data_IF_909331732492
#
_entry.id   IF_909331732492
#
_cell.length_a   1.000
_cell.length_b   1.000
_cell.length_c   1.000
_cell.angle_alpha   90.00
_cell.angle_beta   90.00
_cell.angle_gamma   90.00
#
_symmetry.space_group_name_H-M   'P 1'
#
loop_
_entity.id
_entity.type
_entity.pdbx_description
1 polymer ?
#
# COMPACT_ATOMS: atom_id res chain seq x y z
N UNK A 1 21.74 54.51 23.13
CA UNK A 1 22.49 54.04 24.44
C UNK A 1 21.74 54.53 25.79
N UNK A 2 20.92 53.68 26.63
CA UNK A 2 20.49 54.16 27.95
C UNK A 2 19.92 53.21 28.57
N UNK A 3 20.25 52.07 29.77
CA UNK A 3 19.89 52.03 30.99
C UNK A 3 18.50 51.00 30.86
N UNK A 4 18.19 50.08 31.40
CA UNK A 4 19.56 49.31 32.83
C UNK A 4 18.26 48.45 33.21
N UNK A 5 18.47 47.05 33.93
CA UNK A 5 17.63 46.72 35.21
C UNK A 5 16.41 46.51 35.41
N UNK A 6 15.93 45.25 34.89
CA UNK A 6 14.91 44.71 35.45
C UNK A 6 15.37 44.55 36.90
N UNK A 7 13.75 44.31 37.70
CA UNK A 7 13.61 43.74 39.03
C UNK A 7 12.94 42.49 38.65
N UNK A 8 13.27 41.29 39.58
CA UNK A 8 12.20 40.37 39.72
C UNK A 8 10.87 40.38 40.38
N UNK A 9 10.15 39.62 40.70
CA UNK A 9 9.45 38.80 41.32
C UNK A 9 7.69 37.86 40.80
N UNK A 10 7.91 36.61 40.39
CA UNK A 10 7.11 35.66 41.22
C UNK A 10 5.50 35.94 41.14
N UNK A 11 5.20 34.97 40.49
CA UNK A 11 3.45 34.07 40.77
C UNK A 11 4.01 32.95 40.00
N UNK A 12 4.11 31.84 39.97
CA UNK A 12 3.28 30.55 40.54
C UNK A 12 2.19 29.73 38.84
N UNK A 13 2.29 28.76 38.55
CA UNK A 13 2.20 27.44 39.11
C UNK A 13 2.39 26.30 37.87
N UNK A 14 3.18 25.50 38.63
CA UNK A 14 2.87 24.01 38.79
C UNK A 14 2.18 22.78 37.73
N UNK A 15 2.88 22.36 36.87
CA UNK A 15 2.60 20.89 37.01
C UNK A 15 3.36 19.85 36.41
N UNK A 16 4.49 19.18 37.04
CA UNK A 16 4.94 17.91 36.80
C UNK A 16 4.03 16.40 36.73
N UNK A 17 3.77 16.07 35.54
CA UNK A 17 3.94 14.67 35.46
C UNK A 17 4.46 13.98 34.11
N UNK A 18 5.90 14.10 34.27
CA UNK A 18 6.27 12.61 34.52
C UNK A 18 5.54 11.05 33.47
N UNK A 19 6.43 10.69 32.34
CA UNK A 19 6.99 9.17 32.23
C UNK A 19 6.04 8.61 31.83
N UNK A 20 5.72 8.27 30.09
CA UNK A 20 5.74 6.57 29.82
C UNK A 20 6.82 6.49 28.42
N UNK A 21 7.56 6.07 28.47
CA UNK A 21 8.36 5.64 26.50
C UNK A 21 7.69 4.20 27.08
N UNK A 22 6.92 3.88 26.22
CA UNK A 22 6.26 2.69 25.73
C UNK A 22 7.18 2.55 24.23
N UNK A 23 8.62 1.33 24.54
CA UNK A 23 9.07 0.13 23.82
C UNK A 23 8.48 -0.85 23.20
N UNK A 24 7.31 -0.48 22.52
CA UNK A 24 6.70 -1.78 21.73
C UNK A 24 7.66 -1.90 20.71
N UNK A 25 8.05 -3.19 20.96
CA UNK A 25 9.14 -4.14 19.86
C UNK A 25 7.89 -4.85 19.15
N UNK A 26 7.10 -4.33 18.17
CA UNK A 26 5.74 -4.81 17.32
C UNK A 26 6.62 -5.28 16.06
N UNK A 27 6.35 -7.24 16.16
CA UNK A 27 6.76 -8.12 15.31
C UNK A 27 6.28 -7.44 13.80
N UNK A 28 7.50 -7.01 13.11
CA UNK A 28 7.49 -6.57 11.94
C UNK A 28 7.73 -7.46 10.58
N UNK A 29 6.84 -8.21 10.35
CA UNK A 29 6.66 -9.59 8.94
C UNK A 29 5.36 -8.94 9.02
N UNK A 30 5.42 -7.70 7.85
CA UNK A 30 4.41 -7.61 7.19
C UNK A 30 4.89 -6.57 6.20
N UNK A 31 5.75 -6.41 5.49
CA UNK A 31 6.00 -5.30 4.56
C UNK A 31 4.94 -5.39 3.06
N UNK A 32 3.85 -4.68 3.67
CA UNK A 32 3.19 -4.04 2.75
C UNK A 32 3.93 -3.07 2.33
N UNK A 33 4.38 -3.51 1.26
CA UNK A 33 5.75 -2.70 0.19
C UNK A 33 4.23 -1.30 -0.26
N UNK A 34 4.65 -0.35 0.30
CA UNK A 34 3.48 0.90 0.38
C UNK A 34 3.87 1.58 -0.60
N UNK A 35 4.76 0.58 -2.06
CA UNK A 35 4.57 1.30 -3.10
C UNK A 35 3.56 0.87 -4.12
N UNK A 36 3.68 2.22 -5.10
CA UNK A 36 2.05 2.37 -6.16
C UNK A 36 2.41 0.74 -6.80
N UNK A 37 1.33 0.17 -7.14
CA UNK A 37 1.25 -1.14 -8.13
C UNK A 37 1.34 -0.13 -9.59
N UNK A 38 2.29 -0.36 -10.69
CA UNK A 38 2.23 -0.36 -11.81
C UNK A 38 1.69 -1.48 -12.63
N UNK A 39 0.79 -1.27 -13.61
CA UNK A 39 0.44 -2.17 -14.32
C UNK A 39 0.73 -2.04 -16.18
N UNK A 40 1.35 -2.47 -17.05
CA UNK A 40 1.67 -2.29 -18.77
C UNK A 40 1.14 -3.73 -19.48
N UNK A 41 0.23 -2.91 -20.46
CA UNK A 41 -0.57 -4.12 -21.13
C UNK A 41 -0.95 -3.27 -22.41
N UNK A 42 -1.42 -4.16 -23.46
CA UNK A 42 -1.66 -3.70 -24.71
C UNK A 42 -3.04 -3.50 -24.67
N UNK A 43 -3.99 -3.81 -23.49
CA UNK A 43 -5.65 -3.62 -23.46
C UNK A 43 -6.13 -3.36 -22.15
N UNK A 44 -6.91 -2.37 -21.77
CA UNK A 44 -7.36 -2.25 -20.62
C UNK A 44 -8.56 -2.49 -20.86
N UNK A 45 -9.52 -2.94 -19.40
CA UNK A 45 -10.98 -2.92 -19.58
C UNK A 45 -11.49 -2.73 -17.92
N UNK A 46 -11.74 -1.52 -17.65
CA UNK A 46 -12.60 -1.14 -16.43
C UNK A 46 -14.49 -1.62 -16.87
N UNK A 47 -14.15 -2.74 -15.36
CA UNK A 47 -16.23 -3.34 -15.43
C UNK A 47 -16.31 -2.81 -14.02
N UNK A 48 -16.94 -1.63 -13.78
CA UNK A 48 -17.79 -0.86 -12.79
C UNK A 48 -18.49 -1.99 -12.38
N UNK A 49 -19.40 -2.57 -13.17
CA UNK A 49 -20.39 -3.76 -12.42
C UNK A 49 -19.94 -4.90 -11.63
N UNK A 50 -18.83 -5.52 -11.86
CA UNK A 50 -17.76 -6.40 -11.42
C UNK A 50 -16.64 -5.86 -10.20
N UNK A 51 -16.99 -4.46 -9.94
CA UNK A 51 -15.72 -3.90 -9.41
C UNK A 51 -14.19 -4.59 -9.62
N UNK A 52 -14.36 -4.57 -11.15
CA UNK A 52 -12.86 -5.02 -11.64
C UNK A 52 -12.19 -4.17 -12.99
N UNK A 53 -10.79 -4.76 -13.13
CA UNK A 53 -10.49 -4.20 -13.77
C UNK A 53 -9.27 -5.20 -14.77
N UNK A 54 -9.59 -5.72 -16.37
CA UNK A 54 -9.19 -7.12 -17.00
C UNK A 54 -8.13 -5.64 -18.02
N UNK A 55 -6.37 -6.61 -17.92
CA UNK A 55 -5.48 -6.08 -18.41
C UNK A 55 -5.28 -7.23 -19.48
N UNK A 56 -5.06 -6.90 -20.71
CA UNK A 56 -4.74 -8.04 -21.78
C UNK A 56 -3.70 -7.74 -22.86
N UNK A 57 -2.81 -8.43 -23.21
CA UNK A 57 -1.64 -8.86 -23.83
C UNK A 57 -0.88 -8.12 -23.27
N UNK A 58 0.79 -8.66 -23.38
CA UNK A 58 2.15 -8.35 -22.81
C UNK A 58 1.81 -7.71 -21.45
N UNK A 59 1.16 -8.26 -20.34
CA UNK A 59 0.93 -7.68 -18.86
C UNK A 59 2.25 -7.97 -18.26
N UNK A 60 3.09 -6.86 -17.83
CA UNK A 60 4.05 -6.74 -16.75
C UNK A 60 3.27 -5.63 -15.78
N UNK A 61 2.87 -6.57 -15.10
CA UNK A 61 2.69 -5.51 -13.36
C UNK A 61 3.82 -5.44 -12.07
N UNK A 62 3.89 -4.69 -11.89
CA UNK A 62 5.44 -4.63 -10.43
C UNK A 62 4.70 -3.58 -9.72
N UNK A 63 5.24 -4.47 -8.33
CA UNK A 63 5.07 -3.53 -6.86
C UNK A 63 5.87 -4.03 -6.16
N UNK A 64 6.98 -2.74 -5.35
CA UNK A 64 8.18 -3.32 -4.53
C UNK A 64 9.53 -3.84 -5.51
N UNK A 65 9.37 -4.62 -5.23
CA UNK A 65 9.92 -5.94 -5.40
C UNK A 65 9.12 -7.45 -6.40
N UNK A 66 8.25 -7.47 -6.55
CA UNK A 66 7.46 -8.12 -7.03
C UNK A 66 6.86 -7.80 -8.74
N UNK A 67 7.71 -8.48 -9.47
CA UNK A 67 7.17 -8.71 -11.10
C UNK A 67 6.17 -9.24 -11.12
N UNK A 68 5.11 -9.44 -12.02
CA UNK A 68 4.53 -10.41 -12.77
C UNK A 68 3.98 -9.91 -14.48
N UNK A 69 4.36 -11.41 -14.85
CA UNK A 69 4.34 -11.33 -16.27
C UNK A 69 3.03 -12.13 -16.44
N UNK A 70 2.32 -11.91 -17.94
CA UNK A 70 1.47 -13.10 -18.15
C UNK A 70 0.41 -12.49 -19.30
N UNK A 71 -0.23 -13.45 -20.00
CA UNK A 71 -0.97 -12.69 -21.41
C UNK A 71 -2.27 -12.07 -20.97
N UNK A 72 -2.93 -12.46 -19.57
CA UNK A 72 -4.40 -11.99 -19.24
C UNK A 72 -4.43 -11.54 -17.83
N UNK A 73 -4.64 -10.43 -17.12
CA UNK A 73 -4.28 -10.10 -15.61
C UNK A 73 -6.29 -9.60 -15.21
N UNK A 74 -6.70 -10.10 -14.70
CA UNK A 74 -7.85 -9.41 -13.78
C UNK A 74 -7.86 -9.42 -12.60
N UNK A 75 -8.13 -7.91 -11.68
CA UNK A 75 -8.16 -7.24 -10.76
C UNK A 75 -9.78 -7.44 -10.16
N UNK A 76 -9.89 -7.69 -9.36
CA UNK A 76 -11.22 -7.50 -8.64
C UNK A 76 -11.03 -6.71 -6.80
N UNK A 77 -11.36 -5.33 -7.07
CA UNK A 77 -11.12 -4.74 -5.88
C UNK A 77 -12.68 -4.84 -5.16
N UNK A 78 -12.83 -4.89 -3.47
CA UNK A 78 -13.45 -4.84 -2.64
C UNK A 78 -14.24 -3.61 -2.87
N UNK A 79 -15.41 -3.66 -2.83
CA UNK A 79 -16.83 -2.66 -2.84
C UNK A 79 -16.52 -1.43 -2.37
N UNK A 80 -16.46 -0.62 -2.84
CA UNK A 80 -16.19 1.05 -2.17
C UNK A 80 -17.40 0.94 -0.53
N UNK A 81 -16.75 0.65 0.21
CA UNK A 81 -17.16 0.86 1.83
C UNK A 81 -17.42 2.77 2.21
N UNK A 82 -18.91 3.01 1.90
CA UNK A 82 -19.50 4.09 2.25
C UNK A 82 -19.08 4.79 3.23
N UNK A 83 -18.69 4.60 4.37
CA UNK A 83 -17.98 4.56 5.49
C UNK A 83 -16.45 4.63 5.76
N UNK A 84 -15.82 4.33 4.67
CA UNK A 84 -14.32 4.63 4.63
C UNK A 84 -13.97 5.85 4.01
N UNK A 85 -13.23 6.89 4.08
CA UNK A 85 -12.63 7.68 3.53
C UNK A 85 -12.16 7.88 2.37
N UNK A 86 -12.54 9.43 1.54
CA UNK A 86 -12.31 8.50 0.14
C UNK A 86 -10.98 9.01 0.01
N UNK A 87 -10.31 8.51 -0.47
CA UNK A 87 -8.55 8.71 -0.74
C UNK A 87 -7.90 7.30 -0.74
N UNK A 88 -8.49 6.66 -0.23
CA UNK A 88 -7.66 4.84 0.20
C UNK A 88 -7.50 4.66 -1.62
N UNK A 89 -6.13 3.64 -1.31
CA UNK A 89 -5.68 2.89 -3.01
C UNK A 89 -7.11 1.85 -2.72
N UNK A 90 -7.87 1.58 -3.64
CA UNK A 90 -8.43 0.33 -3.63
C UNK A 90 -8.18 -0.92 -3.39
N UNK A 91 -8.05 -1.66 -2.23
CA UNK A 91 -7.92 -3.08 -1.23
C UNK A 91 -8.55 -4.12 -2.80
N UNK A 92 -7.04 -4.81 -2.99
CA UNK A 92 -7.34 -5.77 -3.91
C UNK A 92 -7.86 -6.88 -2.94
N UNK A 93 -8.87 -7.10 -3.74
CA UNK A 93 -9.97 -8.93 -2.86
C UNK A 93 -9.22 -9.57 -3.75
N UNK A 94 -9.22 -9.38 -5.14
CA UNK A 94 -8.41 -11.31 -5.46
C UNK A 94 -7.90 -10.52 -6.94
N UNK A 95 -6.97 -11.43 -7.59
CA UNK A 95 -6.49 -11.34 -8.35
C UNK A 95 -6.04 -12.41 -9.28
N UNK A 96 -6.44 -12.61 -10.98
CA UNK A 96 -6.60 -13.98 -11.22
C UNK A 96 -5.22 -13.33 -12.47
N UNK A 97 -4.12 -14.56 -13.04
CA UNK A 97 -3.44 -14.08 -14.02
C UNK A 97 -3.84 -15.18 -15.14
N UNK A 98 -3.64 -15.51 -15.88
CA UNK A 98 -3.93 -16.81 -17.36
C UNK A 98 -2.79 -16.47 -17.97
N UNK A 99 -2.42 -17.40 -18.55
CA UNK A 99 -1.01 -17.72 -19.92
C UNK A 99 0.01 -16.98 -19.77
N UNK A 100 0.63 -17.82 -20.04
CA UNK A 100 2.53 -17.79 -19.54
C UNK A 100 2.36 -16.88 -18.47
N UNK A 101 2.30 -17.20 -17.21
CA UNK A 101 2.31 -16.70 -15.74
C UNK A 101 4.24 -16.80 -15.24
N UNK A 102 4.45 -15.82 -15.31
CA UNK A 102 5.55 -15.41 -14.36
C UNK A 102 6.00 -14.34 -13.01
N UNK A 103 6.19 -15.07 -12.17
CA UNK A 103 6.14 -14.28 -10.74
C UNK A 103 8.01 -14.24 -10.64
N UNK A 104 8.07 -13.11 -10.16
CA UNK A 104 9.07 -12.52 -9.64
C UNK A 104 9.91 -11.89 -8.57
N UNK A 105 10.25 -12.87 -7.40
CA UNK A 105 10.39 -11.88 -6.51
C UNK A 105 11.61 -11.92 -5.66
N UNK A 106 12.73 -10.82 -5.57
CA UNK A 106 13.95 -11.12 -5.59
C UNK A 106 14.57 -12.79 -5.99
N UNK A 107 15.00 -13.48 -5.09
CA UNK A 107 15.47 -14.90 -5.34
C UNK A 107 14.59 -15.94 -5.85
N UNK A 108 13.11 -15.71 -5.45
CA UNK A 108 12.06 -16.46 -5.57
C UNK A 108 11.81 -16.28 -7.46
N UNK A 109 11.20 -17.23 -7.68
CA UNK A 109 10.33 -17.31 -9.28
C UNK A 109 9.50 -18.72 -9.32
N UNK A 110 8.12 -18.02 -9.75
CA UNK A 110 7.33 -19.02 -9.74
C UNK A 110 6.31 -19.24 -11.51
N UNK A 111 6.16 -20.39 -12.12
CA UNK A 111 5.68 -20.46 -13.42
C UNK A 111 4.38 -20.92 -13.26
N UNK A 112 3.87 -20.65 -13.77
CA UNK A 112 2.64 -21.53 -14.83
C UNK A 112 1.39 -21.50 -15.60
N UNK A 113 0.47 -21.76 -15.73
CA UNK A 113 -0.32 -21.43 -16.72
C UNK A 113 -1.56 -20.34 -16.45
N UNK A 114 -1.71 -20.62 -14.98
CA UNK A 114 -2.90 -20.08 -13.88
C UNK A 114 -1.87 -19.77 -12.61
N UNK A 115 -2.69 -18.52 -12.19
CA UNK A 115 -2.45 -17.84 -11.06
C UNK A 115 -3.57 -17.60 -10.47
N UNK A 116 -4.27 -17.80 -9.20
CA UNK A 116 -4.86 -16.73 -8.35
C UNK A 116 -4.35 -16.40 -6.91
N UNK A 117 -4.80 -15.28 -6.87
CA UNK A 117 -4.67 -14.29 -5.24
C UNK A 117 -5.59 -13.96 -4.43
N UNK A 118 -5.66 -14.28 -3.46
CA UNK A 118 -6.95 -13.86 -2.98
C UNK A 118 -6.63 -13.08 -1.61
#
# INVERSE_FOLDING_TARGET
MRFFLSPARKTLQTAIISGVLLLAIGSGFCQNDDKPINIEADRMISQEEKNSVVFIGNVDASQGKVTIRTDEMTIYYQPNDPKKPKGQSRQVEKMICVGNVKITQEDWLGTGERMDYF
#
